data_IF_575167247966
#
_entry.id   IF_575167247966
#
_cell.length_a   1.000
_cell.length_b   1.000
_cell.length_c   1.000
_cell.angle_alpha   90.00
_cell.angle_beta   90.00
_cell.angle_gamma   90.00
#
_symmetry.space_group_name_H-M   'P 1'
#
loop_
_entity.id
_entity.type
_entity.pdbx_description
1 polymer ?
#
# COMPACT_ATOMS: atom_id res chain seq x y z
N UNK A 1 5.76 9.52 -4.94
CA UNK A 1 5.93 8.41 -5.84
C UNK A 1 5.60 7.26 -5.99
N UNK A 2 4.04 7.51 -5.85
CA UNK A 2 3.03 7.12 -6.56
C UNK A 2 2.28 7.95 -7.42
N UNK A 3 1.71 7.12 -8.74
CA UNK A 3 1.17 8.28 -9.36
C UNK A 3 -0.44 8.42 -9.08
N UNK A 4 -0.30 9.90 -9.40
CA UNK A 4 -1.68 10.44 -8.55
C UNK A 4 -3.11 9.66 -9.99
N UNK A 5 -2.66 9.63 -11.61
CA UNK A 5 -3.28 9.15 -12.48
C UNK A 5 -2.15 8.53 -13.36
N UNK A 6 -3.07 7.37 -14.07
CA UNK A 6 -1.79 6.81 -15.17
C UNK A 6 -1.20 5.60 -14.69
N UNK A 7 -0.38 5.65 -15.51
CA UNK A 7 0.57 3.85 -15.54
C UNK A 7 2.10 5.12 -15.29
N UNK A 8 2.85 4.69 -14.28
CA UNK A 8 4.15 5.01 -14.18
C UNK A 8 5.22 4.08 -14.25
N UNK A 9 5.96 3.98 -14.91
CA UNK A 9 7.08 3.06 -14.89
C UNK A 9 8.76 3.65 -13.88
N UNK A 10 8.94 2.54 -12.93
CA UNK A 10 9.98 2.64 -12.29
C UNK A 10 10.87 1.85 -12.61
N UNK A 11 11.96 1.93 -13.75
CA UNK A 11 12.65 0.79 -14.43
C UNK A 11 11.89 -0.41 -14.64
N UNK A 12 12.09 -1.37 -14.32
CA UNK A 12 11.59 -3.05 -14.76
C UNK A 12 10.31 -3.02 -14.36
N UNK A 13 9.77 -2.23 -13.27
CA UNK A 13 8.50 -2.08 -12.54
C UNK A 13 7.79 -0.78 -13.10
N UNK A 14 6.11 -1.31 -13.46
CA UNK A 14 5.15 -0.96 -13.88
C UNK A 14 4.01 -0.43 -12.56
N UNK A 15 3.48 0.48 -12.65
CA UNK A 15 2.55 0.29 -11.65
C UNK A 15 1.19 1.33 -12.30
N UNK A 16 0.36 1.04 -11.98
CA UNK A 16 -0.86 1.51 -12.43
C UNK A 16 -1.75 1.91 -11.65
N UNK A 17 -2.62 3.17 -11.05
CA UNK A 17 -3.48 3.50 -10.47
C UNK A 17 -4.94 3.11 -10.72
N UNK A 18 -5.72 2.04 -9.89
CA UNK A 18 -6.83 1.22 -10.22
C UNK A 18 -7.75 1.95 -9.40
N UNK A 19 -7.56 2.64 -8.25
CA UNK A 19 -8.78 3.55 -7.20
C UNK A 19 -8.02 4.23 -6.04
N UNK A 20 -9.12 5.17 -5.89
CA UNK A 20 -8.80 5.26 -4.35
C UNK A 20 -10.13 5.70 -4.00
N UNK A 21 -10.41 5.46 -2.50
CA UNK A 21 -11.06 5.83 -1.71
C UNK A 21 -10.73 6.81 -0.14
N UNK A 22 -11.30 7.63 0.06
CA UNK A 22 -11.07 8.96 1.42
C UNK A 22 -12.13 8.23 2.29
N UNK A 23 -11.82 7.93 3.54
CA UNK A 23 -12.65 7.48 4.64
C UNK A 23 -11.98 7.80 5.87
N UNK A 24 -12.99 9.26 6.49
CA UNK A 24 -12.22 10.06 7.76
C UNK A 24 -10.70 10.59 7.05
N UNK A 25 -9.64 10.29 8.03
CA UNK A 25 -8.89 10.87 8.47
C UNK A 25 -7.81 9.53 7.61
N UNK A 26 -8.10 8.82 6.61
CA UNK A 26 -7.50 7.68 5.92
C UNK A 26 -8.03 7.67 4.32
N UNK A 27 -6.77 7.69 3.69
CA UNK A 27 -6.81 7.78 2.26
C UNK A 27 -6.19 6.25 1.60
N UNK A 28 -7.23 5.32 1.08
CA UNK A 28 -6.58 4.26 0.45
C UNK A 28 -6.27 4.35 -0.59
N UNK A 29 -5.60 3.75 -1.29
CA UNK A 29 -5.60 3.60 -3.32
C UNK A 29 -5.16 2.37 -3.24
N UNK A 30 -5.46 1.69 -4.84
CA UNK A 30 -5.23 0.50 -5.07
C UNK A 30 -4.46 0.96 -6.07
N UNK A 31 -2.74 0.00 -6.02
CA UNK A 31 -2.33 -0.12 -7.35
C UNK A 31 -2.49 -1.84 -8.27
N UNK A 32 -1.82 -1.63 -9.00
CA UNK A 32 -1.66 -2.79 -10.17
C UNK A 32 -0.45 -2.66 -10.18
N UNK A 33 0.40 -3.50 -9.57
CA UNK A 33 2.11 -3.51 -10.24
C UNK A 33 2.67 -4.82 -11.19
N UNK A 34 2.99 -4.50 -12.33
CA UNK A 34 3.50 -5.24 -12.93
C UNK A 34 5.29 -4.96 -12.81
N UNK A 35 5.83 -6.45 -13.28
CA UNK A 35 7.76 -6.56 -12.95
C UNK A 35 7.87 -7.09 -14.32
N UNK A 36 8.68 -6.04 -15.01
CA UNK A 36 8.85 -6.56 -16.40
C UNK A 36 10.40 -7.28 -16.40
N UNK A 37 10.97 -7.30 -15.65
CA UNK A 37 12.38 -8.27 -14.96
C UNK A 37 11.60 -9.52 -14.39
N UNK A 38 10.34 -9.85 -14.20
CA UNK A 38 10.27 -11.34 -13.51
C UNK A 38 10.64 -12.32 -14.43
N UNK A 39 10.67 -12.58 -15.92
CA UNK A 39 10.53 -13.67 -16.80
C UNK A 39 11.96 -14.14 -16.18
N UNK A 40 13.05 -13.85 -15.48
CA UNK A 40 14.01 -14.53 -14.70
C UNK A 40 14.34 -14.50 -13.38
N UNK A 41 13.94 -15.15 -12.46
CA UNK A 41 14.35 -15.32 -11.11
C UNK A 41 13.77 -14.83 -9.80
N UNK A 42 12.99 -15.87 -8.92
CA UNK A 42 12.47 -15.64 -7.84
C UNK A 42 12.96 -14.75 -6.56
N UNK A 43 11.71 -14.05 -6.22
CA UNK A 43 11.75 -13.07 -5.12
C UNK A 43 12.57 -11.97 -5.11
N UNK A 44 12.01 -10.58 -5.12
CA UNK A 44 12.82 -9.56 -5.41
C UNK A 44 11.51 -8.86 -4.04
N UNK A 45 11.74 -8.57 -2.81
CA UNK A 45 11.36 -7.24 -2.03
C UNK A 45 11.71 -5.83 -2.39
N UNK A 46 10.55 -5.60 -2.42
CA UNK A 46 10.44 -4.17 -2.98
C UNK A 46 10.06 -3.21 -1.57
N UNK A 47 11.28 -2.48 -1.17
CA UNK A 47 11.36 -1.41 -0.50
C UNK A 47 10.56 0.09 -0.91
N UNK A 48 9.96 0.80 -0.52
CA UNK A 48 9.69 1.96 -0.80
C UNK A 48 9.56 2.80 0.43
N UNK A 49 10.43 3.78 0.76
CA UNK A 49 10.58 4.82 1.90
C UNK A 49 9.74 6.22 1.66
N UNK A 50 9.39 6.95 1.82
CA UNK A 50 8.85 7.48 3.38
C UNK A 50 7.86 8.25 3.65
N UNK A 51 7.21 8.40 5.01
CA UNK A 51 5.60 8.96 5.45
C UNK A 51 4.84 8.22 5.58
N UNK A 52 4.65 8.54 6.79
CA UNK A 52 3.10 7.03 7.65
C UNK A 52 1.93 6.66 6.32
N UNK A 53 2.56 5.20 5.86
CA UNK A 53 1.79 4.79 5.38
C UNK A 53 1.94 3.22 5.48
N UNK A 54 0.86 2.44 5.21
CA UNK A 54 0.86 1.03 5.48
C UNK A 54 0.36 0.56 4.18
N UNK A 55 1.38 0.07 3.26
CA UNK A 55 1.21 -0.82 2.28
C UNK A 55 0.99 -2.26 2.38
N UNK A 56 0.19 -3.12 2.15
CA UNK A 56 -0.19 -4.48 2.43
C UNK A 56 0.19 -4.97 1.02
N UNK A 57 0.54 -6.01 0.55
CA UNK A 57 1.19 -6.59 -0.64
C UNK A 57 0.08 -8.04 -0.76
N UNK A 58 -0.59 -8.31 -1.68
CA UNK A 58 -1.29 -9.42 -1.83
C UNK A 58 -0.24 -10.52 -2.99
N UNK A 59 0.11 -11.77 -2.92
CA UNK A 59 0.69 -12.78 -4.08
C UNK A 59 -0.51 -13.41 -4.92
N UNK A 60 0.29 -13.59 -6.20
CA UNK A 60 -0.48 -13.17 -7.20
C UNK A 60 -1.33 -14.43 -8.22
N UNK A 61 -2.20 -14.52 -8.84
CA UNK A 61 -2.22 -14.53 -10.41
C UNK A 61 -2.47 -13.40 -11.37
N UNK A 62 -1.69 -14.06 -12.35
CA UNK A 62 -1.79 -13.11 -13.74
C UNK A 62 -0.95 -12.11 -14.29
N UNK A 63 0.37 -11.81 -13.60
CA UNK A 63 1.31 -11.37 -14.43
C UNK A 63 1.81 -9.69 -13.50
N UNK A 64 0.48 -9.43 -13.02
CA UNK A 64 0.79 -8.47 -12.11
C UNK A 64 0.32 -8.51 -10.30
N UNK A 65 1.14 -7.79 -9.26
CA UNK A 65 0.81 -8.05 -8.14
C UNK A 65 -0.35 -6.66 -7.84
N UNK A 66 -1.60 -7.02 -6.95
CA UNK A 66 -2.46 -5.78 -6.17
C UNK A 66 -1.67 -5.57 -5.12
N UNK A 67 -1.91 -4.28 -4.66
CA UNK A 67 -1.14 -3.43 -3.46
C UNK A 67 -2.12 -2.27 -3.27
N UNK A 68 -2.58 -2.52 -1.98
CA UNK A 68 -3.52 -1.74 -1.41
C UNK A 68 -2.56 -0.87 -0.38
N UNK A 69 -2.67 0.39 -0.45
CA UNK A 69 -1.77 1.48 0.37
C UNK A 69 -2.97 2.07 0.82
N UNK A 70 -2.98 2.35 2.58
CA UNK A 70 -3.43 3.24 3.12
C UNK A 70 -2.40 4.52 3.73
N UNK A 71 -3.23 5.25 3.76
CA UNK A 71 -2.18 6.94 4.34
C UNK A 71 -2.81 7.46 4.99
N UNK A 72 -2.22 7.75 6.31
CA UNK A 72 -3.36 8.12 7.59
C UNK A 72 -2.81 9.42 7.64
N UNK A 73 -4.07 10.77 7.77
CA UNK A 73 -3.81 11.68 7.67
C UNK A 73 -4.02 12.43 9.17
N UNK A 74 -4.39 11.78 10.01
CA UNK A 74 -4.94 12.37 11.38
C UNK A 74 -3.97 12.50 12.48
N UNK A 75 -2.56 12.09 12.20
CA UNK A 75 -1.07 12.19 13.04
C UNK A 75 -0.73 13.74 12.41
N UNK A 76 -0.72 14.45 13.81
CA UNK A 76 -0.44 15.79 13.50
C UNK A 76 1.24 15.69 13.90
N UNK A 77 2.38 16.45 12.97
CA UNK A 77 3.70 16.26 13.37
C UNK A 77 4.21 17.33 14.48
N UNK A 78 3.57 17.30 15.76
CA UNK A 78 3.21 17.92 16.78
C UNK A 78 2.90 17.17 17.99
N UNK A 79 2.56 16.12 17.75
CA UNK A 79 2.53 15.20 18.42
C UNK A 79 2.13 13.46 18.58
N UNK A 80 2.66 12.89 19.83
CA UNK A 80 3.17 11.47 19.67
C UNK A 80 1.96 10.39 19.38
N UNK A 81 0.71 11.33 19.35
CA UNK A 81 -0.19 10.11 19.59
C UNK A 81 -1.57 10.79 18.20
N UNK A 82 -2.12 10.26 17.70
CA UNK A 82 -3.34 10.82 16.26
C UNK A 82 -3.98 11.13 17.33
N UNK A 83 -5.03 12.37 16.88
CA UNK A 83 -6.18 13.03 16.93
C UNK A 83 -6.84 12.57 17.48
N UNK A 84 -7.29 11.09 16.69
CA UNK A 84 -8.31 10.51 17.25
C UNK A 84 -8.12 8.81 17.43
N UNK A 85 -8.53 8.12 18.55
CA UNK A 85 -8.08 6.81 18.57
C UNK A 85 -8.91 6.09 17.35
N UNK A 86 -10.12 6.30 17.41
CA UNK A 86 -11.36 5.64 16.59
C UNK A 86 -10.69 5.32 14.94
N UNK A 87 -10.30 6.49 14.67
CA UNK A 87 -10.07 6.69 13.76
C UNK A 87 -8.68 6.12 12.89
N UNK A 88 -7.35 6.00 13.96
CA UNK A 88 -6.58 5.21 13.74
C UNK A 88 -6.88 3.69 13.54
N UNK A 89 -7.64 3.39 14.89
CA UNK A 89 -8.42 1.78 14.85
C UNK A 89 -9.35 1.31 13.50
N UNK A 90 -9.84 2.36 13.25
CA UNK A 90 -10.45 1.90 12.01
C UNK A 90 -9.37 1.68 10.46
N UNK A 91 -7.70 2.64 10.55
CA UNK A 91 -6.83 2.24 9.89
C UNK A 91 -6.96 0.63 10.02
N UNK A 92 -6.85 0.36 11.38
CA UNK A 92 -5.91 -1.25 11.72
C UNK A 92 -7.00 -2.14 10.57
N UNK A 93 -8.36 -1.67 11.16
CA UNK A 93 -9.17 -2.80 10.47
C UNK A 93 -9.60 -3.07 9.18
N UNK A 94 -9.01 -1.82 8.40
CA UNK A 94 -9.21 -1.84 7.01
C UNK A 94 -7.95 -2.77 6.73
N UNK A 95 -6.70 -2.10 7.29
CA UNK A 95 -5.37 -3.35 6.96
C UNK A 95 -5.85 -4.61 7.25
N UNK A 96 -6.52 -4.90 7.83
CA UNK A 96 -6.83 -6.66 8.49
C UNK A 96 -7.77 -7.12 7.64
N UNK A 97 -8.98 -6.32 7.51
CA UNK A 97 -9.75 -6.97 6.02
C UNK A 97 -9.27 -6.77 5.08
N UNK A 98 -8.20 -6.08 4.00
CA UNK A 98 -7.56 -6.54 2.97
C UNK A 98 -6.53 -7.42 3.01
N UNK A 99 -5.84 -7.96 4.62
CA UNK A 99 -4.96 -9.19 4.43
C UNK A 99 -6.25 -10.37 4.70
N UNK A 100 -7.14 -10.27 5.03
CA UNK A 100 -8.16 -11.11 5.17
C UNK A 100 -8.77 -11.56 4.05
N UNK A 101 -9.08 -10.53 3.41
CA UNK A 101 -9.38 -10.74 1.92
C UNK A 101 -8.94 -11.18 0.89
N UNK A 102 -7.63 -10.96 0.86
CA UNK A 102 -6.29 -11.23 -0.31
C UNK A 102 -5.77 -12.63 0.34
N UNK A 103 -6.12 -13.31 1.33
CA UNK A 103 -5.91 -14.54 1.89
C UNK A 103 -4.48 -14.62 1.87
N UNK A 104 -3.57 -15.10 2.51
CA UNK A 104 -2.87 -16.13 3.25
C UNK A 104 -1.22 -16.03 2.46
N UNK A 105 -0.50 -15.28 1.20
CA UNK A 105 0.74 -15.56 0.87
C UNK A 105 1.99 -14.50 1.94
N UNK A 106 2.67 -14.65 1.24
CA UNK A 106 3.83 -14.23 2.53
C UNK A 106 4.16 -12.33 1.87
N UNK A 107 2.79 -12.12 1.96
CA UNK A 107 2.94 -10.33 2.00
C UNK A 107 3.71 -9.65 3.25
N UNK A 108 4.71 -9.34 3.00
CA UNK A 108 5.04 -8.20 4.04
C UNK A 108 4.32 -7.14 4.12
N UNK A 109 3.75 -6.37 5.35
CA UNK A 109 3.33 -5.31 5.05
C UNK A 109 4.22 -4.45 5.07
N UNK A 110 4.45 -3.10 4.52
CA UNK A 110 5.50 -2.27 4.42
C UNK A 110 4.78 -0.96 5.35
N UNK A 111 5.30 -1.19 6.74
CA UNK A 111 4.86 0.17 7.43
C UNK A 111 6.57 1.51 7.23
N UNK A 112 6.01 2.25 7.05
CA UNK A 112 7.20 3.81 7.25
C UNK A 112 6.23 4.67 7.79
N UNK A 113 7.13 5.96 8.52
CA UNK A 113 7.08 7.08 9.03
C UNK A 113 7.67 8.12 8.29
N UNK A 114 7.64 8.98 8.34
CA UNK A 114 8.46 10.31 8.57
C UNK A 114 9.78 9.86 9.52
#
# INVERSE_FOLDING_TARGET
YWPENGVHRHGPIQVEFVSADLEEDIISRIFRIYNAARVRKRSLTLFISAYMRFSCFSVMNDGYRMVQQFQFLGWPMYRDTPVSKRSFLKLIRQVDKWQEEYDGGEGRTVVHCL
#
